data_IF_710466787275
#
_entry.id   IF_710466787275
#
_cell.length_a   1.000
_cell.length_b   1.000
_cell.length_c   1.000
_cell.angle_alpha   90.00
_cell.angle_beta   90.00
_cell.angle_gamma   90.00
#
_symmetry.space_group_name_H-M   'P 1'
#
loop_
_entity.id
_entity.type
_entity.pdbx_description
1 polymer ?
#
# COMPACT_ATOMS: atom_id res chain seq x y z
N UNK A 1 -49.91 -26.75 -15.83
CA UNK A 1 -50.00 -26.39 -14.52
C UNK A 1 -48.99 -26.16 -13.36
N UNK A 2 -47.77 -25.49 -13.18
CA UNK A 2 -47.10 -25.78 -12.29
C UNK A 2 -47.55 -25.69 -10.70
N UNK A 3 -47.03 -26.17 -10.18
CA UNK A 3 -47.22 -26.11 -8.33
C UNK A 3 -46.83 -24.63 -7.19
N UNK A 4 -47.84 -24.18 -6.92
CA UNK A 4 -46.94 -23.19 -5.93
C UNK A 4 -46.57 -23.70 -5.09
N UNK A 5 -45.34 -22.61 -4.71
CA UNK A 5 -44.81 -23.43 -3.20
C UNK A 5 -44.40 -21.84 -2.89
N UNK A 6 -45.27 -21.74 -1.75
CA UNK A 6 -45.26 -20.57 -0.78
C UNK A 6 -43.90 -20.96 -0.07
N UNK A 7 -42.94 -19.84 0.17
CA UNK A 7 -41.72 -19.68 1.10
C UNK A 7 -41.86 -18.57 2.01
N UNK A 8 -42.85 -19.49 3.08
CA UNK A 8 -42.73 -17.98 4.28
C UNK A 8 -41.47 -17.45 4.56
N UNK A 9 -41.28 -15.80 4.29
CA UNK A 9 -39.96 -15.25 5.59
C UNK A 9 -40.34 -15.64 6.67
N UNK A 10 -39.44 -15.56 7.64
CA UNK A 10 -39.15 -15.81 9.43
C UNK A 10 -38.34 -14.39 9.13
N UNK A 11 -38.55 -13.65 9.42
CA UNK A 11 -38.30 -12.30 9.75
C UNK A 11 -36.71 -12.20 11.05
N UNK A 12 -35.63 -12.09 11.24
CA UNK A 12 -35.08 -12.74 12.22
C UNK A 12 -34.73 -11.32 12.73
N UNK A 13 -34.87 -10.33 13.37
CA UNK A 13 -34.67 -9.18 13.29
C UNK A 13 -35.92 -8.41 15.02
N UNK A 14 -36.11 -9.18 15.60
CA UNK A 14 -36.98 -9.30 16.86
C UNK A 14 -36.34 -8.96 17.56
N UNK A 15 -35.94 -7.13 18.18
CA UNK A 15 -35.24 -6.56 18.91
C UNK A 15 -35.39 -6.70 20.44
N UNK A 16 -34.73 -7.04 21.58
CA UNK A 16 -35.44 -7.35 22.81
C UNK A 16 -35.32 -6.19 23.48
N UNK A 17 -36.01 -5.79 23.39
CA UNK A 17 -36.94 -5.20 25.31
C UNK A 17 -35.66 -4.49 25.50
N UNK A 18 -35.83 -3.38 25.40
CA UNK A 18 -35.10 -2.10 26.70
C UNK A 18 -35.72 -1.91 27.68
N UNK A 19 -35.70 -2.47 28.42
CA UNK A 19 -35.68 -2.14 30.16
C UNK A 19 -35.96 -0.62 30.46
N UNK A 20 -36.70 -0.33 30.46
CA UNK A 20 -37.06 1.34 31.39
C UNK A 20 -36.94 1.47 32.67
N UNK A 21 -36.59 2.39 33.77
CA UNK A 21 -36.84 2.63 35.17
C UNK A 21 -36.24 1.92 36.12
N UNK A 22 -34.92 2.28 36.37
CA UNK A 22 -34.15 2.33 37.74
C UNK A 22 -34.69 3.40 38.29
N UNK A 23 -35.07 2.99 39.95
CA UNK A 23 -35.74 4.37 40.08
C UNK A 23 -34.66 5.30 41.01
N UNK A 24 -34.94 6.37 40.92
CA UNK A 24 -33.57 7.39 41.62
C UNK A 24 -34.11 7.61 42.92
N UNK A 25 -33.05 6.96 43.77
CA UNK A 25 -33.07 6.70 45.04
C UNK A 25 -33.07 8.48 45.37
N UNK A 26 -34.23 9.56 46.04
CA UNK A 26 -33.97 10.93 46.23
C UNK A 26 -33.63 10.45 47.98
N UNK A 27 -31.79 10.65 47.78
CA UNK A 27 -31.23 10.76 48.76
C UNK A 27 -31.06 12.41 49.55
N UNK A 28 -31.79 12.35 50.84
CA UNK A 28 -31.83 13.83 50.80
C UNK A 28 -30.38 14.31 51.58
N UNK A 29 -29.96 15.42 51.30
CA UNK A 29 -28.96 16.12 51.12
C UNK A 29 -29.06 17.11 52.43
N UNK A 30 -28.02 16.49 53.49
CA UNK A 30 -27.52 17.67 54.50
C UNK A 30 -26.92 18.97 54.52
N UNK A 31 -27.83 19.48 54.73
CA UNK A 31 -26.83 21.10 54.72
C UNK A 31 -25.63 21.29 54.51
N UNK A 32 -24.57 21.64 53.99
CA UNK A 32 -23.29 21.78 54.33
C UNK A 32 -22.62 22.62 55.38
N UNK A 33 -21.81 22.29 56.37
CA UNK A 33 -21.31 23.32 57.52
C UNK A 33 -20.55 24.24 56.58
N UNK A 34 -20.57 25.60 56.95
CA UNK A 34 -20.10 26.67 56.37
C UNK A 34 -18.67 26.18 56.33
N UNK A 35 -17.78 26.27 55.51
CA UNK A 35 -16.49 25.78 54.99
C UNK A 35 -16.17 27.38 54.36
N UNK A 36 -15.33 28.13 55.05
CA UNK A 36 -14.78 29.31 54.27
C UNK A 36 -14.14 29.19 53.42
N UNK A 37 -15.06 29.32 52.04
CA UNK A 37 -14.85 29.30 50.87
C UNK A 37 -13.79 29.25 50.07
N UNK A 38 -13.22 30.94 50.85
CA UNK A 38 -11.87 31.71 50.38
C UNK A 38 -11.07 30.70 50.62
N UNK A 39 -10.75 29.55 51.64
CA UNK A 39 -9.29 28.67 52.42
C UNK A 39 -9.50 27.68 51.10
N UNK A 40 -10.63 27.01 50.71
CA UNK A 40 -10.76 26.14 50.07
C UNK A 40 -10.44 26.07 48.42
N UNK A 41 -10.43 27.78 47.57
CA UNK A 41 -10.16 28.21 46.84
C UNK A 41 -8.77 28.49 46.73
N UNK A 42 -7.97 28.91 48.13
CA UNK A 42 -6.92 29.10 48.21
C UNK A 42 -5.69 27.61 47.96
N UNK A 43 -6.50 26.13 48.67
CA UNK A 43 -5.78 25.55 48.87
C UNK A 43 -5.84 24.18 47.46
N UNK A 44 -7.06 24.72 46.78
CA UNK A 44 -7.40 24.37 45.47
C UNK A 44 -6.30 24.85 44.29
N UNK A 45 -6.20 26.37 44.45
CA UNK A 45 -5.14 26.81 43.82
C UNK A 45 -3.79 26.48 43.61
N UNK A 46 -3.44 26.26 44.71
CA UNK A 46 -2.18 25.65 45.22
C UNK A 46 -1.69 23.97 45.02
N UNK A 47 -2.90 23.38 45.13
CA UNK A 47 -2.41 22.26 44.79
C UNK A 47 -2.14 22.00 42.92
N UNK A 48 -2.83 22.72 42.67
CA UNK A 48 -3.35 22.79 41.07
C UNK A 48 -2.03 23.40 40.02
N UNK A 49 -1.41 24.03 40.78
CA UNK A 49 -0.52 24.79 40.49
C UNK A 49 0.84 24.12 40.68
N UNK A 50 0.67 22.81 41.87
CA UNK A 50 2.22 22.09 42.23
C UNK A 50 1.90 20.82 41.07
N UNK A 51 0.74 20.45 40.72
CA UNK A 51 0.16 19.16 40.06
C UNK A 51 1.16 19.46 38.55
N UNK A 52 0.98 21.11 38.32
CA UNK A 52 0.76 21.34 36.85
C UNK A 52 2.91 21.33 36.34
N UNK A 53 3.28 21.97 37.86
CA UNK A 53 4.61 22.28 38.07
C UNK A 53 5.25 20.24 38.23
N UNK A 54 4.62 19.44 38.60
CA UNK A 54 5.05 18.12 38.20
C UNK A 54 5.17 17.81 37.12
N UNK A 55 4.15 18.05 36.38
CA UNK A 55 3.64 17.32 34.95
C UNK A 55 4.89 17.72 34.01
N UNK A 56 4.99 19.29 34.36
CA UNK A 56 6.21 19.64 33.38
C UNK A 56 7.43 19.45 33.51
N UNK A 57 8.15 18.56 35.16
CA UNK A 57 8.79 18.63 34.88
C UNK A 57 9.68 16.75 34.24
N UNK A 58 8.14 16.11 34.40
CA UNK A 58 8.19 14.98 34.11
C UNK A 58 8.46 14.77 32.30
N UNK A 59 7.71 15.56 31.84
CA UNK A 59 7.73 15.97 30.10
C UNK A 59 9.40 16.37 30.17
N UNK A 60 9.84 17.42 30.80
CA UNK A 60 11.11 17.35 30.41
C UNK A 60 12.22 16.07 30.61
N UNK A 61 11.74 15.81 31.84
CA UNK A 61 12.95 14.15 31.70
C UNK A 61 12.64 13.56 30.37
N UNK A 62 11.43 13.04 30.36
CA UNK A 62 11.04 12.28 29.33
C UNK A 62 11.86 12.83 27.83
N UNK A 63 11.62 13.69 27.72
CA UNK A 63 12.42 14.65 26.29
C UNK A 63 13.61 14.60 26.92
N UNK A 64 14.55 14.46 27.73
CA UNK A 64 16.19 14.18 27.76
C UNK A 64 16.75 12.56 27.61
N UNK A 65 15.89 11.87 28.50
CA UNK A 65 15.84 10.46 27.76
C UNK A 65 15.61 9.85 26.51
N UNK A 66 14.63 10.38 25.80
CA UNK A 66 14.18 10.45 24.33
C UNK A 66 15.87 10.75 23.45
N UNK A 67 16.30 12.01 23.83
CA UNK A 67 17.21 12.40 23.04
C UNK A 67 18.28 11.76 23.20
N UNK A 68 18.95 11.05 24.51
CA UNK A 68 20.05 10.73 25.21
C UNK A 68 19.81 9.17 24.31
N UNK A 69 18.83 8.54 23.80
CA UNK A 69 18.44 7.35 23.23
C UNK A 69 19.02 7.33 21.65
N UNK A 70 18.52 8.72 21.34
CA UNK A 70 18.25 9.07 19.67
C UNK A 70 19.92 9.17 19.34
N UNK A 71 20.74 9.88 20.20
CA UNK A 71 22.32 10.28 20.27
C UNK A 71 23.14 8.83 20.25
N UNK A 72 22.48 7.67 20.74
CA UNK A 72 23.27 6.51 21.40
C UNK A 72 23.24 5.89 19.53
N UNK A 73 21.92 6.16 18.73
CA UNK A 73 21.29 5.08 17.81
C UNK A 73 22.19 5.30 16.24
N UNK A 74 22.33 7.06 16.12
CA UNK A 74 23.14 7.66 15.59
C UNK A 74 24.22 7.74 15.52
N UNK A 75 25.12 7.12 16.67
CA UNK A 75 26.71 6.60 16.56
C UNK A 75 26.87 5.47 16.57
N UNK A 76 25.50 5.01 16.46
CA UNK A 76 25.80 3.02 16.10
C UNK A 76 25.65 2.77 14.37
N UNK A 77 25.01 3.91 13.96
CA UNK A 77 24.96 3.89 12.07
C UNK A 77 26.23 4.20 11.84
N UNK A 78 27.39 5.22 12.31
CA UNK A 78 28.07 5.94 11.60
C UNK A 78 28.81 4.62 11.61
N UNK A 79 29.35 3.76 12.78
CA UNK A 79 30.06 2.47 12.96
C UNK A 79 30.15 1.58 11.91
N UNK A 80 28.52 1.65 11.30
CA UNK A 80 28.55 0.42 10.27
C UNK A 80 28.70 0.74 8.68
N UNK A 81 29.32 1.70 8.68
CA UNK A 81 29.50 2.61 7.11
C UNK A 81 31.30 2.07 6.84
N UNK A 82 32.02 1.51 7.15
CA UNK A 82 33.38 1.70 6.71
C UNK A 82 33.91 0.31 5.94
N UNK A 83 32.75 -0.96 6.25
CA UNK A 83 33.84 -1.90 4.94
C UNK A 83 32.72 -2.62 4.44
N UNK A 84 31.94 -1.48 3.49
CA UNK A 84 30.92 -1.98 1.97
C UNK A 84 32.04 -2.27 1.24
N UNK A 85 33.40 -2.87 1.18
CA UNK A 85 34.06 -3.45 -0.12
C UNK A 85 33.30 -3.37 -1.61
N UNK A 86 33.79 -2.72 -2.19
CA UNK A 86 33.05 -2.53 -3.47
C UNK A 86 32.52 -4.12 -3.89
N UNK A 87 31.09 -4.30 -3.33
CA UNK A 87 30.69 -5.38 -4.52
C UNK A 87 30.34 -4.79 -5.94
N UNK A 88 31.14 -5.73 -7.14
CA UNK A 88 31.04 -5.59 -8.72
C UNK A 88 29.49 -5.34 -9.23
N UNK A 89 29.62 -3.85 -9.14
CA UNK A 89 28.07 -3.17 -9.62
C UNK A 89 27.83 -4.28 -10.48
N UNK A 90 26.45 -5.80 -10.26
CA UNK A 90 26.23 -6.41 -10.97
C UNK A 90 26.15 -6.10 -12.09
N UNK A 91 26.69 -6.18 -13.10
CA UNK A 91 26.70 -5.37 -14.52
C UNK A 91 25.78 -5.16 -15.37
N UNK A 92 25.14 -4.71 -15.23
CA UNK A 92 23.69 -4.08 -16.02
C UNK A 92 23.65 -4.60 -17.63
N UNK A 93 23.00 -5.47 -17.80
CA UNK A 93 22.78 -6.63 -18.89
C UNK A 93 22.71 -5.15 -20.04
N UNK A 94 24.12 -5.06 -20.84
CA UNK A 94 24.02 -3.90 -21.94
C UNK A 94 23.34 -4.41 -22.45
N UNK A 95 21.98 -4.01 -22.89
CA UNK A 95 20.98 -4.17 -23.65
C UNK A 95 21.11 -3.12 -24.72
N UNK A 96 21.80 -3.62 -25.63
CA UNK A 96 22.42 -3.34 -26.58
C UNK A 96 21.24 -2.89 -27.60
N UNK A 97 20.91 -1.51 -27.12
CA UNK A 97 19.41 -1.08 -27.43
C UNK A 97 19.91 -1.45 -29.25
N UNK A 98 19.71 -2.50 -30.08
CA UNK A 98 19.69 -2.73 -31.16
C UNK A 98 18.41 -2.28 -31.77
N UNK A 99 18.53 -0.96 -32.93
CA UNK A 99 17.56 -0.38 -33.36
C UNK A 99 16.79 -1.36 -34.27
N UNK A 100 16.60 -2.61 -34.58
CA UNK A 100 15.99 -3.06 -35.46
C UNK A 100 14.62 -2.65 -35.27
N UNK A 101 14.73 -1.85 -36.26
CA UNK A 101 12.91 -1.22 -36.26
C UNK A 101 11.63 -2.58 -36.24
N UNK A 102 11.50 -3.48 -35.39
CA UNK A 102 10.46 -4.11 -35.53
C UNK A 102 9.15 -3.62 -35.80
N UNK A 103 8.51 -4.24 -36.89
CA UNK A 103 7.03 -3.29 -37.11
C UNK A 103 6.45 -3.56 -35.84
N UNK A 104 5.57 -2.96 -35.36
CA UNK A 104 4.86 -2.70 -34.14
C UNK A 104 4.05 -3.54 -33.62
N UNK A 105 4.33 -4.53 -33.14
CA UNK A 105 3.28 -5.63 -32.32
C UNK A 105 2.36 -4.97 -31.38
N UNK A 106 0.77 -5.00 -31.44
CA UNK A 106 -0.04 -4.54 -30.33
C UNK A 106 0.41 -5.34 -29.17
N UNK A 107 0.44 -4.00 -28.06
CA UNK A 107 0.72 -4.87 -26.48
C UNK A 107 -0.22 -6.39 -26.05
N UNK A 108 0.58 -7.14 -25.57
CA UNK A 108 -0.09 -8.62 -25.34
C UNK A 108 -1.39 -8.41 -24.25
N UNK A 109 -2.16 -8.95 -24.43
CA UNK A 109 -3.35 -8.76 -23.14
C UNK A 109 -3.22 -9.81 -22.43
N UNK A 110 -3.11 -9.72 -20.99
CA UNK A 110 -3.68 -10.26 -19.95
C UNK A 110 -2.34 -11.14 -19.80
N UNK A 111 -0.93 -10.36 -19.92
CA UNK A 111 0.16 -11.38 -19.81
C UNK A 111 1.05 -9.89 -19.33
N UNK A 112 2.56 -10.69 -18.61
CA UNK A 112 3.23 -9.89 -17.72
C UNK A 112 4.01 -9.22 -18.66
N UNK A 113 4.29 -7.65 -18.85
CA UNK A 113 5.34 -7.02 -19.46
C UNK A 113 6.15 -6.04 -18.60
N UNK A 114 6.99 -6.61 -18.65
CA UNK A 114 8.54 -6.52 -17.77
C UNK A 114 8.61 -4.81 -18.94
N UNK A 115 8.94 -3.83 -17.94
CA UNK A 115 9.58 -1.98 -18.69
C UNK A 115 10.69 -1.88 -18.17
N UNK A 116 11.59 -1.30 -18.67
CA UNK A 116 12.62 -0.89 -17.86
C UNK A 116 12.62 0.89 -18.01
N UNK A 117 12.74 1.74 -17.60
CA UNK A 117 12.69 3.43 -17.81
C UNK A 117 14.56 3.83 -17.46
N UNK A 118 14.53 4.83 -18.70
CA UNK A 118 15.77 5.01 -18.69
C UNK A 118 15.91 6.12 -17.86
N UNK A 119 14.63 7.21 -17.35
CA UNK A 119 14.28 8.03 -16.49
C UNK A 119 13.08 7.76 -15.84
N UNK A 120 13.15 8.49 -14.27
CA UNK A 120 11.68 8.74 -13.48
C UNK A 120 11.30 10.05 -13.76
N UNK A 121 10.08 10.64 -13.68
CA UNK A 121 9.77 11.97 -13.86
C UNK A 121 9.99 12.49 -12.07
N UNK A 122 9.80 13.66 -11.96
CA UNK A 122 10.28 14.04 -10.12
C UNK A 122 8.92 13.50 -9.88
N UNK A 123 7.70 13.35 -9.80
CA UNK A 123 7.00 12.64 -9.02
C UNK A 123 7.11 11.04 -8.83
N UNK A 124 7.21 10.48 -9.58
CA UNK A 124 8.18 8.87 -9.30
C UNK A 124 9.53 9.06 -8.66
N UNK A 125 10.08 10.13 -8.81
CA UNK A 125 11.32 10.13 -7.89
C UNK A 125 10.95 10.44 -6.82
N UNK A 126 10.21 10.93 -6.42
CA UNK A 126 9.91 11.59 -4.77
C UNK A 126 9.70 10.47 -3.93
N UNK A 127 9.47 9.18 -4.94
CA UNK A 127 9.01 7.74 -4.09
C UNK A 127 10.04 6.61 -4.16
N UNK A 128 11.10 7.07 -4.55
CA UNK A 128 12.17 6.34 -4.72
C UNK A 128 12.41 5.02 -5.56
N UNK A 129 11.59 5.22 -6.23
CA UNK A 129 10.60 3.80 -6.94
C UNK A 129 12.41 3.26 -7.80
N UNK A 130 11.95 1.71 -8.72
CA UNK A 130 13.05 1.01 -9.01
C UNK A 130 12.56 1.82 -10.47
N UNK A 131 13.84 1.82 -11.42
CA UNK A 131 13.53 1.65 -12.95
C UNK A 131 13.00 0.46 -13.78
N UNK A 132 12.92 -0.65 -13.28
CA UNK A 132 12.14 -1.66 -13.42
C UNK A 132 10.65 -1.54 -12.88
N UNK A 133 9.70 -2.16 -13.90
CA UNK A 133 8.18 -2.32 -13.05
C UNK A 133 7.64 -3.13 -14.09
N UNK A 134 6.43 -3.79 -13.36
CA UNK A 134 5.54 -4.93 -14.73
C UNK A 134 4.58 -4.12 -15.16
N UNK A 135 4.89 -4.16 -16.30
CA UNK A 135 2.91 -3.68 -16.71
C UNK A 135 2.26 -4.60 -17.33
N UNK A 136 0.87 -4.53 -16.69
CA UNK A 136 -0.10 -5.38 -17.09
C UNK A 136 -1.41 -4.65 -18.03
N UNK A 137 -1.77 -4.71 -19.15
CA UNK A 137 -2.68 -4.74 -20.60
C UNK A 137 -3.74 -5.92 -20.11
N UNK A 138 -4.67 -5.32 -20.31
CA UNK A 138 -6.52 -5.91 -20.38
C UNK A 138 -7.22 -5.26 -20.84
N UNK A 139 -8.33 -5.77 -21.40
CA UNK A 139 -9.76 -5.42 -21.78
C UNK A 139 -10.61 -5.84 -20.42
N UNK A 140 -10.21 -6.43 -19.71
CA UNK A 140 -11.08 -7.02 -18.60
C UNK A 140 -12.19 -8.24 -18.42
N UNK A 141 -11.55 -9.06 -19.95
CA UNK A 141 -13.28 -10.05 -20.34
C UNK A 141 -12.09 -11.39 -20.45
N UNK A 142 -10.94 -11.89 -20.97
CA UNK A 142 -9.82 -12.99 -20.81
C UNK A 142 -9.92 -13.13 -19.38
N UNK A 143 -9.37 -12.93 -18.42
CA UNK A 143 -8.83 -13.23 -16.93
C UNK A 143 -9.90 -12.72 -16.01
N UNK A 144 -11.06 -12.66 -15.85
CA UNK A 144 -11.96 -12.29 -15.04
C UNK A 144 -11.94 -12.63 -13.47
N UNK A 145 -11.06 -13.79 -13.36
CA UNK A 145 -11.02 -13.99 -12.00
C UNK A 145 -9.72 -13.98 -11.55
N UNK A 146 -8.55 -13.61 -12.44
CA UNK A 146 -7.38 -12.85 -11.87
C UNK A 146 -7.74 -11.44 -11.55
N UNK A 147 -8.34 -10.53 -12.04
CA UNK A 147 -8.72 -9.25 -11.81
C UNK A 147 -9.39 -8.97 -10.42
N UNK A 148 -10.63 -9.93 -10.18
CA UNK A 148 -11.68 -10.49 -8.68
C UNK A 148 -10.82 -10.54 -7.64
N UNK A 149 -9.60 -11.29 -7.70
CA UNK A 149 -8.83 -11.44 -6.60
C UNK A 149 -7.59 -10.63 -6.56
N UNK A 150 -7.13 -9.24 -7.18
CA UNK A 150 -6.45 -8.22 -7.02
C UNK A 150 -5.56 -7.47 -5.85
N UNK A 151 -7.81 -7.38 -5.09
CA UNK A 151 -7.56 -7.23 -3.62
C UNK A 151 -7.11 -7.82 -2.92
N UNK A 152 -7.60 -8.84 -2.84
CA UNK A 152 -7.13 -9.56 -1.72
C UNK A 152 -5.81 -10.39 -2.24
N UNK A 153 -4.84 -10.71 -2.66
CA UNK A 153 -3.51 -10.65 -3.20
C UNK A 153 -2.77 -9.37 -2.54
N UNK A 154 -3.30 -8.18 -2.71
CA UNK A 154 -2.56 -7.17 -2.28
C UNK A 154 -2.93 -7.03 -0.77
N UNK A 155 -3.96 -7.27 -0.06
CA UNK A 155 -4.16 -7.18 1.12
C UNK A 155 -3.35 -8.30 1.95
N UNK A 156 -2.84 -9.30 1.20
CA UNK A 156 -1.99 -10.65 1.87
C UNK A 156 -0.23 -10.04 1.79
N UNK A 157 -0.11 -9.41 0.84
CA UNK A 157 1.27 -8.92 0.67
C UNK A 157 1.39 -7.71 1.38
N UNK A 158 0.61 -7.44 1.82
CA UNK A 158 0.88 -5.96 2.24
C UNK A 158 0.23 -5.37 3.50
N UNK A 159 -1.03 -6.26 3.77
CA UNK A 159 -1.64 -6.23 5.36
C UNK A 159 -2.36 -4.35 4.94
N UNK A 160 -2.26 -4.29 6.51
CA UNK A 160 -3.00 -2.62 6.43
C UNK A 160 -2.46 -1.63 5.49
N UNK A 161 -1.37 -2.07 4.59
CA UNK A 161 -0.14 -1.24 4.10
C UNK A 161 -0.83 -1.00 2.61
N UNK A 162 -1.93 -1.72 2.36
CA UNK A 162 -2.46 -2.10 1.33
C UNK A 162 -3.57 -1.00 1.29
N UNK A 163 -3.83 -0.43 1.84
CA UNK A 163 -4.61 1.01 2.21
C UNK A 163 -3.84 2.14 1.58
N UNK A 164 -3.03 1.96 1.54
CA UNK A 164 -1.51 3.19 1.15
C UNK A 164 -1.55 3.43 0.11
N UNK A 165 -1.91 2.29 -0.58
CA UNK A 165 -1.92 2.43 -2.14
C UNK A 165 -2.25 3.52 -2.88
N UNK A 166 -1.16 4.42 -3.73
CA UNK A 166 -1.15 5.51 -4.55
C UNK A 166 -1.54 5.63 -5.59
N UNK A 167 -2.99 5.41 -6.52
CA UNK A 167 -3.35 5.52 -8.13
C UNK A 167 -3.05 6.94 -8.53
N UNK A 168 -2.20 6.47 -9.53
CA UNK A 168 -2.02 7.62 -10.57
C UNK A 168 -2.44 7.68 -12.40
N UNK A 169 -3.90 7.97 -12.62
CA UNK A 169 -4.24 7.48 -13.52
C UNK A 169 -3.85 8.71 -14.83
N UNK A 170 -3.05 8.54 -15.72
CA UNK A 170 -3.04 9.20 -16.98
C UNK A 170 -3.29 8.73 -18.00
N UNK A 171 -4.40 9.32 -18.63
CA UNK A 171 -5.32 9.10 -19.92
C UNK A 171 -4.57 9.29 -21.19
N UNK A 172 -3.69 10.14 -20.97
CA UNK A 172 -3.23 11.24 -22.11
C UNK A 172 -1.69 11.48 -22.00
N UNK A 173 -1.11 10.45 -21.32
CA UNK A 173 0.44 10.85 -21.24
C UNK A 173 1.36 12.23 -21.00
N UNK A 174 0.19 12.85 -20.44
CA UNK A 174 0.95 13.78 -20.07
C UNK A 174 1.34 14.19 -18.74
N UNK A 175 1.28 13.17 -17.82
CA UNK A 175 2.12 13.29 -16.11
C UNK A 175 3.38 12.33 -16.70
N UNK A 176 3.37 11.37 -16.98
CA UNK A 176 4.29 10.09 -17.01
C UNK A 176 4.64 10.27 -18.44
N UNK A 177 5.37 10.78 -18.81
CA UNK A 177 5.85 10.90 -20.83
C UNK A 177 6.56 9.50 -20.60
N UNK A 178 7.46 9.39 -19.78
CA UNK A 178 8.64 8.17 -19.76
C UNK A 178 8.14 6.81 -19.40
N UNK A 179 7.04 6.72 -19.03
CA UNK A 179 5.93 5.34 -19.06
C UNK A 179 5.57 5.06 -20.44
N UNK A 180 4.96 5.97 -20.63
CA UNK A 180 4.30 6.26 -22.32
C UNK A 180 5.51 5.69 -23.47
N UNK A 181 6.36 6.35 -23.41
CA UNK A 181 7.11 6.15 -24.01
C UNK A 181 8.17 4.71 -24.38
N UNK A 182 8.32 4.27 -22.86
CA UNK A 182 8.48 2.89 -22.70
C UNK A 182 7.41 1.91 -23.12
N UNK A 183 6.37 2.55 -22.63
CA UNK A 183 4.96 1.68 -23.49
C UNK A 183 5.08 1.61 -25.14
N UNK A 184 5.63 2.76 -25.48
CA UNK A 184 5.52 2.78 -27.00
C UNK A 184 6.57 1.60 -28.01
N UNK A 185 7.65 1.18 -26.88
CA UNK A 185 8.75 0.21 -27.25
C UNK A 185 8.15 -1.11 -27.28
N UNK A 186 6.85 -1.27 -26.68
CA UNK A 186 6.46 -2.65 -26.57
C UNK A 186 5.40 -2.62 -27.84
N UNK A 187 4.67 -1.35 -27.78
CA UNK A 187 3.27 -0.93 -28.72
C UNK A 187 3.00 -0.22 -29.16
N UNK A 188 1.85 -0.52 -30.60
CA UNK A 188 1.86 0.82 -31.75
C UNK A 188 0.90 1.47 -30.80
N UNK A 189 -0.45 1.29 -30.34
CA UNK A 189 -1.43 2.26 -30.02
C UNK A 189 -0.76 2.93 -27.99
N UNK A 190 -1.11 3.99 -28.45
CA UNK A 190 -1.44 4.87 -27.02
C UNK A 190 -3.11 4.28 -26.42
N UNK A 191 -2.48 3.72 -25.28
CA UNK A 191 -3.74 3.01 -24.31
C UNK A 191 -2.85 4.09 -23.11
N UNK A 192 -4.59 4.34 -22.47
CA UNK A 192 -4.56 4.89 -21.11
C UNK A 192 -4.19 3.68 -20.16
N UNK A 193 -3.13 4.75 -19.10
CA UNK A 193 -3.00 3.73 -18.31
C UNK A 193 -2.71 4.30 -16.70
N UNK A 194 -2.84 3.57 -15.67
CA UNK A 194 -2.74 4.05 -14.26
C UNK A 194 -1.65 3.49 -13.67
N UNK A 195 -0.94 4.01 -12.97
CA UNK A 195 -0.01 3.87 -12.12
C UNK A 195 -0.25 3.27 -10.51
N UNK A 196 -0.10 2.20 -9.99
CA UNK A 196 -0.53 1.99 -8.77
C UNK A 196 0.97 1.94 -8.31
N UNK A 197 1.17 2.36 -6.88
CA UNK A 197 2.18 3.33 -5.73
C UNK A 197 2.13 2.23 -4.96
N UNK A 198 3.30 1.69 -4.34
CA UNK A 198 3.03 1.77 -2.94
C UNK A 198 4.12 2.45 -2.07
N UNK A 199 4.24 3.10 -1.50
CA UNK A 199 4.82 4.27 -0.67
C UNK A 199 5.86 3.53 0.52
N UNK A 200 5.53 2.68 0.91
CA UNK A 200 5.99 1.97 2.14
C UNK A 200 7.40 0.98 1.77
N UNK A 201 6.93 0.37 0.53
CA UNK A 201 8.06 -0.47 0.26
C UNK A 201 9.04 0.01 -1.06
N UNK A 202 8.34 1.33 -1.63
CA UNK A 202 9.06 1.82 -2.99
C UNK A 202 9.00 1.09 -4.07
N UNK A 203 7.91 0.36 -4.17
CA UNK A 203 7.29 -0.53 -5.47
C UNK A 203 6.22 -0.07 -5.92
N UNK A 204 6.11 -0.12 -7.74
CA UNK A 204 5.40 -0.08 -8.18
C UNK A 204 4.85 -0.55 -9.47
N UNK A 205 3.18 -0.71 -9.83
CA UNK A 205 2.99 -1.59 -11.20
C UNK A 205 2.11 -0.70 -12.02
N UNK A 206 1.85 -1.00 -13.03
CA UNK A 206 1.45 -0.36 -14.42
C UNK A 206 0.19 -1.19 -15.01
N UNK A 207 -0.99 -0.37 -14.93
CA UNK A 207 -2.16 -1.21 -15.92
C UNK A 207 -3.15 -0.26 -17.04
N UNK A 208 -2.84 -1.19 -17.85
CA UNK A 208 -3.30 -0.46 -18.75
C UNK A 208 -4.12 -1.07 -19.50
N UNK A 209 -5.36 0.08 -20.20
CA UNK A 209 -6.06 -0.38 -20.44
C UNK A 209 -7.20 0.78 -21.29
N UNK A 210 -8.59 0.92 -21.67
CA UNK A 210 -9.20 1.37 -22.13
C UNK A 210 -10.40 2.21 -20.95
N UNK A 211 -10.49 0.96 -20.28
CA UNK A 211 -11.77 1.78 -19.14
C UNK A 211 -11.13 2.05 -17.81
N UNK A 212 -11.39 2.94 -17.02
CA UNK A 212 -10.39 3.75 -15.68
C UNK A 212 -10.52 2.06 -15.09
N UNK A 213 -11.54 1.89 -14.43
CA UNK A 213 -11.59 0.62 -13.46
C UNK A 213 -10.81 -0.76 -14.12
N UNK A 214 -10.56 -0.44 -15.31
CA UNK A 214 -9.78 -1.93 -15.63
C UNK A 214 -8.40 -1.62 -15.67
N UNK A 215 -8.23 -0.31 -15.49
CA UNK A 215 -6.56 0.14 -15.32
C UNK A 215 -6.56 0.04 -14.27
N UNK A 216 -6.85 0.26 -13.28
CA UNK A 216 -6.76 0.16 -11.73
C UNK A 216 -6.39 -1.12 -11.47
N UNK A 217 -7.49 -2.32 -11.76
CA UNK A 217 -7.06 -4.14 -11.32
C UNK A 217 -5.98 -4.46 -12.48
N UNK A 218 -5.86 -3.85 -13.26
CA UNK A 218 -4.44 -4.09 -13.77
C UNK A 218 -3.42 -3.84 -13.51
N UNK A 219 -3.27 -2.64 -12.81
CA UNK A 219 -2.41 -1.78 -11.67
C UNK A 219 -2.01 -2.55 -10.60
N UNK A 220 -2.87 -3.16 -9.55
CA UNK A 220 -3.21 -3.93 -9.04
C UNK A 220 -2.28 -5.22 -8.82
N UNK A 221 -2.50 -5.83 -10.15
CA UNK A 221 -2.41 -7.35 -10.04
C UNK A 221 -0.76 -6.86 -10.38
N UNK A 222 -0.19 -6.22 -10.86
CA UNK A 222 1.22 -5.53 -11.59
C UNK A 222 1.66 -5.19 -10.33
N UNK A 223 0.85 -4.55 -9.47
CA UNK A 223 1.84 -4.10 -8.19
C UNK A 223 1.63 -5.28 -7.26
N UNK A 224 0.84 -6.31 -7.32
CA UNK A 224 1.14 -7.24 -6.29
C UNK A 224 2.33 -8.50 -6.68
N UNK A 225 2.16 -8.27 -8.21
CA UNK A 225 3.18 -9.51 -8.18
C UNK A 225 4.98 -8.89 -8.15
N UNK A 226 4.95 -7.23 -8.86
CA UNK A 226 6.12 -6.69 -7.89
C UNK A 226 6.52 -7.06 -6.83
N UNK A 227 5.64 -6.47 -5.67
CA UNK A 227 5.52 -6.90 -4.14
C UNK A 227 5.93 -8.59 -3.62
N UNK A 228 5.71 -9.60 -3.99
CA UNK A 228 5.31 -10.84 -4.24
C UNK A 228 7.05 -11.16 -4.60
N UNK A 229 6.96 -10.58 -6.04
CA UNK A 229 8.62 -10.94 -6.45
C UNK A 229 9.49 -10.38 -5.81
N UNK A 230 9.59 -8.71 -5.24
CA UNK A 230 10.41 -8.30 -4.49
C UNK A 230 10.86 -9.57 -3.04
N UNK A 231 9.60 -9.53 -2.25
CA UNK A 231 9.65 -10.59 -1.08
C UNK A 231 10.62 -11.36 -1.68
N UNK A 232 10.37 -12.40 -2.52
CA UNK A 232 11.28 -13.58 -2.67
C UNK A 232 12.72 -13.73 -3.09
N UNK A 233 12.98 -11.98 -3.73
CA UNK A 233 14.66 -11.93 -3.84
C UNK A 233 14.88 -11.85 -2.16
N UNK A 234 14.75 -11.13 -1.23
CA UNK A 234 14.99 -10.72 -0.19
C UNK A 234 14.97 -11.93 0.81
N UNK A 235 13.93 -12.91 0.21
CA UNK A 235 14.30 -14.47 1.01
C UNK A 235 12.93 -13.80 2.11
N UNK A 236 12.13 -13.15 2.20
CA UNK A 236 10.85 -13.01 2.84
C UNK A 236 10.01 -14.56 2.36
N UNK A 237 9.09 -15.21 3.22
CA UNK A 237 8.17 -16.12 2.61
C UNK A 237 6.66 -15.00 2.20
N UNK A 238 6.94 -15.52 0.90
CA UNK A 238 5.81 -15.20 -0.13
C UNK A 238 4.81 -15.88 0.81
N UNK A 239 3.60 -15.14 0.94
CA UNK A 239 2.01 -15.63 1.72
C UNK A 239 1.63 -16.65 0.79
N UNK A 240 0.94 -17.44 1.09
CA UNK A 240 0.12 -18.63 0.02
C UNK A 240 -1.27 -17.72 -0.16
N UNK A 241 -1.02 -18.05 -1.67
CA UNK A 241 -1.77 -17.68 -2.83
C UNK A 241 -2.87 -18.20 -2.77
N UNK A 242 -3.49 -19.00 -1.77
CA UNK A 242 -4.84 -20.26 -1.91
C UNK A 242 -5.90 -19.60 -1.76
N UNK A 243 -5.99 -18.19 -1.61
CA UNK A 243 -7.42 -17.52 -1.63
C UNK A 243 -7.55 -16.89 -2.85
N UNK A 244 -6.38 -16.91 -3.47
CA UNK A 244 -5.94 -15.89 -4.86
C UNK A 244 -5.57 -16.53 -6.25
N UNK A 245 -5.44 -17.96 -6.33
CA UNK A 245 -4.96 -19.34 -7.27
C UNK A 245 -4.49 -18.29 -8.74
N UNK A 246 -5.71 -17.66 -9.29
CA UNK A 246 -5.42 -16.96 -10.42
C UNK A 246 -3.95 -16.05 -10.38
N UNK A 247 -3.53 -15.42 -9.15
CA UNK A 247 -2.90 -14.37 -9.20
C UNK A 247 -1.26 -15.28 -8.63
N UNK A 248 -1.40 -16.12 -8.42
CA UNK A 248 0.10 -17.58 -8.27
C UNK A 248 0.31 -17.79 -9.61
N UNK A 249 -0.52 -18.14 -10.18
CA UNK A 249 -0.38 -18.76 -12.14
C UNK A 249 0.35 -17.36 -12.90
N UNK A 250 -0.55 -16.57 -12.67
CA UNK A 250 0.17 -15.26 -13.00
C UNK A 250 1.40 -14.54 -12.29
N UNK A 251 2.10 -14.98 -10.96
CA UNK A 251 2.92 -14.41 -10.57
C UNK A 251 4.29 -15.48 -11.15
N UNK A 252 3.86 -16.70 -11.52
CA UNK A 252 4.75 -17.73 -12.57
C UNK A 252 4.98 -17.02 -13.30
N UNK A 253 4.38 -16.67 -14.85
CA UNK A 253 4.20 -16.39 -15.38
C UNK A 253 5.17 -15.07 -15.60
N UNK A 254 4.88 -14.15 -14.47
CA UNK A 254 5.74 -12.91 -14.54
C UNK A 254 7.05 -13.30 -14.68
N UNK A 255 7.74 -14.29 -13.60
CA UNK A 255 8.93 -14.96 -12.92
C UNK A 255 9.69 -15.21 -14.48
N UNK A 256 8.71 -16.23 -15.44
CA UNK A 256 9.50 -16.54 -16.40
C UNK A 256 9.49 -15.44 -18.18
N UNK A 257 8.70 -14.38 -17.49
CA UNK A 257 8.69 -13.27 -18.52
C UNK A 257 9.98 -12.52 -18.49
N UNK A 258 10.35 -11.95 -16.79
CA UNK A 258 11.63 -11.86 -16.35
C UNK A 258 12.61 -12.53 -16.78
N UNK A 259 13.05 -13.60 -16.39
CA UNK A 259 13.97 -14.88 -17.14
C UNK A 259 14.14 -14.67 -18.41
N UNK A 260 13.18 -14.83 -18.96
CA UNK A 260 13.49 -14.65 -20.96
C UNK A 260 13.71 -13.56 -21.09
N UNK A 261 13.57 -12.23 -20.34
CA UNK A 261 14.01 -10.93 -21.08
C UNK A 261 15.42 -10.63 -20.76
N UNK A 262 15.87 -11.90 -19.28
CA UNK A 262 17.52 -11.47 -18.86
C UNK A 262 18.15 -11.92 -19.26
N UNK A 263 17.54 -13.56 -20.28
CA UNK A 263 18.33 -14.35 -20.94
C UNK A 263 18.49 -14.26 -22.23
N UNK A 264 17.28 -13.17 -22.90
CA UNK A 264 17.28 -12.86 -24.75
C UNK A 264 18.38 -11.85 -25.22
#
# INVERSE_FOLDING_TARGET
MPPETDAAAQDPFADPALDPEAPWEETAMAAPVGIDEDAALAEAESLANQAAAEAEAEVEAAKKEAAALEATEIAAQEELTLDEEAEPAAKRPKIELRKAIVAPKPVPRDQPLWLWLDSLNSTLQGYALSFETLALASDGSKRKGLYTQADRALQTLLGEEARKIVFQDDSDWSKFRCVGDALKTRGEKEECFTIAISPALSLWGIGVGMKGWVRHRAAKIALATVVAMQKAEVGEEIPDFTSAPAVADFLEEARKAKDELLYS
#
